data_IF_162654494156
#
_entry.id   IF_162654494156
#
_cell.length_a   1.000
_cell.length_b   1.000
_cell.length_c   1.000
_cell.angle_alpha   90.00
_cell.angle_beta   90.00
_cell.angle_gamma   90.00
#
_symmetry.space_group_name_H-M   'P 1'
#
loop_
_entity.id
_entity.type
_entity.pdbx_description
1 polymer ?
#
# COMPACT_ATOMS: atom_id res chain seq x y z
N UNK A 1 -24.45 -0.35 -17.05
CA UNK A 1 -22.85 -0.41 -16.84
C UNK A 1 -22.62 0.50 -17.21
N UNK A 2 -21.18 1.31 -16.58
CA UNK A 2 -20.59 2.78 -16.93
C UNK A 2 -19.78 1.78 -18.41
N UNK A 3 -20.13 2.19 -19.29
CA UNK A 3 -19.13 2.13 -20.81
C UNK A 3 -18.66 3.64 -20.80
N UNK A 4 -17.19 3.55 -20.33
CA UNK A 4 -15.99 4.48 -20.17
C UNK A 4 -14.78 4.07 -21.67
N UNK A 5 -14.69 5.12 -22.01
CA UNK A 5 -13.41 4.87 -23.12
C UNK A 5 -12.60 4.40 -22.25
N UNK A 6 -11.47 3.91 -22.72
CA UNK A 6 -10.17 4.09 -22.58
C UNK A 6 -9.53 5.25 -21.78
N UNK A 7 -9.42 6.44 -22.07
CA UNK A 7 -9.02 7.57 -21.99
C UNK A 7 -10.00 7.62 -20.42
N UNK A 8 -11.12 7.38 -20.42
CA UNK A 8 -11.85 8.03 -19.33
C UNK A 8 -11.53 7.06 -18.03
N UNK A 9 -11.76 5.77 -18.30
CA UNK A 9 -11.40 4.85 -17.39
C UNK A 9 -9.42 5.02 -16.62
N UNK A 10 -8.65 5.32 -18.00
CA UNK A 10 -7.30 5.83 -17.45
C UNK A 10 -7.73 6.85 -16.49
N UNK A 11 -7.99 7.79 -16.76
CA UNK A 11 -8.56 9.51 -15.89
C UNK A 11 -9.13 8.84 -14.09
N UNK A 12 -10.21 8.12 -14.48
CA UNK A 12 -10.89 7.63 -13.55
C UNK A 12 -10.02 7.28 -12.28
N UNK A 13 -9.16 6.09 -12.86
CA UNK A 13 -8.49 5.57 -12.38
C UNK A 13 -6.92 6.47 -11.52
N UNK A 14 -6.68 7.61 -12.30
CA UNK A 14 -5.53 8.24 -11.96
C UNK A 14 -6.43 9.64 -10.81
N UNK A 15 -7.82 9.86 -11.16
CA UNK A 15 -8.54 10.38 -10.21
C UNK A 15 -8.88 9.41 -8.95
N UNK A 16 -8.62 8.50 -8.74
CA UNK A 16 -8.88 7.65 -7.17
C UNK A 16 -7.63 7.60 -6.88
N UNK A 17 -6.45 7.16 -7.42
CA UNK A 17 -5.15 7.46 -6.73
C UNK A 17 -5.01 8.69 -6.05
N UNK A 18 -4.91 9.91 -7.18
CA UNK A 18 -5.13 11.08 -6.63
C UNK A 18 -5.79 11.41 -4.97
N UNK A 19 -7.07 11.11 -4.90
CA UNK A 19 -8.11 11.01 -3.85
C UNK A 19 -7.70 10.20 -2.53
N UNK A 20 -6.67 8.70 -2.98
CA UNK A 20 -6.37 8.07 -2.09
C UNK A 20 -5.00 8.82 -1.03
N UNK A 21 -4.16 9.60 -2.22
CA UNK A 21 -3.26 10.46 -1.48
C UNK A 21 -3.36 11.42 -0.61
N UNK A 22 -4.89 11.81 -1.19
CA UNK A 22 -5.10 13.34 -0.03
C UNK A 22 -6.02 12.77 1.03
N UNK A 23 -6.33 11.66 1.06
CA UNK A 23 -6.70 10.72 2.55
C UNK A 23 -5.43 10.69 3.02
N UNK A 24 -4.36 9.94 2.47
CA UNK A 24 -3.57 9.52 3.72
C UNK A 24 -2.70 10.71 4.13
N UNK A 25 -2.43 11.94 3.57
CA UNK A 25 -2.04 13.52 3.79
C UNK A 25 -3.20 13.88 5.09
N UNK A 26 -4.83 13.83 5.00
CA UNK A 26 -5.26 13.98 6.29
C UNK A 26 -5.57 13.21 6.83
N UNK A 27 -5.10 12.14 7.10
CA UNK A 27 -4.59 10.90 8.06
C UNK A 27 -3.33 11.34 9.14
N UNK A 28 -2.43 11.86 8.06
CA UNK A 28 -0.49 12.06 8.66
C UNK A 28 -1.31 13.60 9.22
N UNK A 29 -1.95 14.23 8.61
CA UNK A 29 -2.26 15.21 10.15
C UNK A 29 -2.88 15.19 10.85
N UNK A 30 -3.93 14.67 10.82
CA UNK A 30 -4.25 13.65 12.09
C UNK A 30 -4.02 13.49 13.03
N UNK A 31 -2.59 12.45 12.70
CA UNK A 31 -1.74 11.75 13.62
C UNK A 31 -0.64 13.14 14.01
N UNK A 32 -0.69 13.68 13.42
CA UNK A 32 0.83 14.97 14.04
C UNK A 32 0.10 15.88 14.76
N UNK A 33 -1.62 16.01 14.87
CA UNK A 33 -2.40 16.94 15.50
C UNK A 33 -2.31 15.73 16.89
N UNK A 34 -2.53 14.73 16.93
CA UNK A 34 -2.88 14.06 17.93
C UNK A 34 -1.53 13.75 18.33
N UNK A 35 -0.35 13.97 17.69
CA UNK A 35 0.61 14.04 19.14
C UNK A 35 1.25 15.01 18.89
N UNK A 36 0.74 16.27 19.00
CA UNK A 36 0.57 17.63 19.37
C UNK A 36 0.48 17.95 20.66
N UNK A 37 -0.83 16.95 20.80
CA UNK A 37 -1.67 17.25 21.75
C UNK A 37 -1.01 16.31 22.86
N UNK A 38 -0.53 15.55 22.49
CA UNK A 38 -0.21 14.56 23.78
C UNK A 38 1.10 14.73 24.55
N UNK A 39 2.33 14.92 23.50
CA UNK A 39 3.72 15.42 23.63
C UNK A 39 4.10 16.32 22.99
N UNK A 40 4.86 17.56 23.47
CA UNK A 40 5.44 18.82 22.60
C UNK A 40 6.53 18.12 22.37
N UNK A 41 6.60 17.64 20.77
CA UNK A 41 8.13 18.20 19.80
C UNK A 41 7.24 18.16 18.20
N UNK A 42 8.09 19.31 17.74
CA UNK A 42 8.09 19.19 16.11
C UNK A 42 7.80 18.07 15.33
N UNK A 43 6.66 17.49 15.26
CA UNK A 43 6.19 16.57 14.40
C UNK A 43 6.10 17.21 12.86
N UNK A 44 6.50 16.76 11.61
CA UNK A 44 6.79 16.96 10.18
C UNK A 44 6.32 16.02 9.46
N UNK A 45 5.29 17.00 8.96
CA UNK A 45 4.27 16.17 8.10
C UNK A 45 4.50 14.85 6.90
N UNK A 46 5.83 15.73 6.73
CA UNK A 46 6.45 15.04 5.38
C UNK A 46 7.38 13.66 5.93
N UNK A 47 7.43 13.33 6.94
CA UNK A 47 7.97 12.28 7.99
C UNK A 47 6.91 11.64 8.21
N UNK A 48 5.50 11.37 8.31
CA UNK A 48 4.62 10.64 8.50
C UNK A 48 4.10 10.56 7.04
N UNK A 49 4.12 11.03 6.02
CA UNK A 49 3.31 11.46 4.92
C UNK A 49 4.30 12.42 4.04
N UNK A 50 5.01 11.95 2.91
CA UNK A 50 5.23 12.82 1.64
C UNK A 50 4.45 13.03 0.65
N UNK A 51 3.63 14.13 0.48
CA UNK A 51 2.41 14.13 -0.74
C UNK A 51 2.99 14.19 -1.92
N UNK A 52 4.71 14.79 -2.03
CA UNK A 52 5.07 15.49 -3.63
C UNK A 52 5.75 14.44 -3.97
N UNK A 53 6.45 13.38 -3.10
CA UNK A 53 6.89 12.17 -3.30
C UNK A 53 6.00 11.27 -3.81
N UNK A 54 4.85 11.07 -3.26
CA UNK A 54 3.45 10.16 -3.91
C UNK A 54 2.98 10.81 -4.87
N UNK A 55 2.96 12.15 -5.41
CA UNK A 55 2.93 12.59 -6.27
C UNK A 55 3.51 12.41 -7.51
N UNK A 56 4.61 12.67 -7.02
CA UNK A 56 6.34 12.47 -8.45
C UNK A 56 5.70 10.39 -8.71
N UNK A 57 5.44 9.95 -7.60
CA UNK A 57 5.42 8.20 -8.30
C UNK A 57 4.08 8.38 -8.69
N UNK A 58 3.22 8.41 -8.88
CA UNK A 58 1.76 9.18 -9.84
C UNK A 58 2.38 9.07 -11.05
N UNK A 59 2.97 10.89 -11.22
CA UNK A 59 3.24 10.50 -12.28
C UNK A 59 4.68 10.11 -13.40
N UNK A 60 5.56 9.06 -12.62
CA UNK A 60 6.34 8.09 -12.77
C UNK A 60 6.13 7.09 -13.19
N UNK A 61 4.78 6.44 -13.53
CA UNK A 61 4.52 4.89 -14.18
C UNK A 61 5.09 4.70 -15.01
N UNK A 62 6.17 5.17 -15.97
CA UNK A 62 7.31 4.82 -16.71
C UNK A 62 8.21 4.24 -16.03
N UNK A 63 8.05 3.45 -15.02
CA UNK A 63 9.25 2.19 -14.89
C UNK A 63 8.94 1.32 -13.54
N UNK A 64 7.70 0.73 -13.78
CA UNK A 64 7.48 -0.16 -12.94
C UNK A 64 8.13 -1.25 -14.03
N UNK A 65 8.98 -1.78 -13.31
CA UNK A 65 9.56 -3.02 -13.88
C UNK A 65 8.53 -3.92 -14.05
N UNK A 66 7.85 -4.45 -15.17
CA UNK A 66 7.25 -5.51 -15.61
C UNK A 66 7.88 -6.73 -15.00
N UNK A 67 7.22 -7.07 -13.87
CA UNK A 67 7.84 -8.66 -13.97
C UNK A 67 8.15 -9.37 -14.75
N UNK A 68 9.35 -9.70 -15.03
CA UNK A 68 10.01 -10.75 -15.92
C UNK A 68 9.46 -12.07 -15.74
N UNK A 69 9.31 -12.91 -16.72
CA UNK A 69 8.55 -14.01 -17.03
C UNK A 69 9.33 -15.04 -15.76
N UNK A 70 10.75 -14.86 -15.49
CA UNK A 70 11.20 -15.98 -14.92
C UNK A 70 10.76 -15.70 -13.75
N UNK A 71 10.08 -14.59 -12.65
CA UNK A 71 10.10 -14.05 -11.54
C UNK A 71 9.00 -14.16 -11.32
N UNK A 72 8.10 -14.16 -12.49
CA UNK A 72 6.77 -15.20 -11.98
C UNK A 72 6.89 -16.63 -12.06
N UNK A 73 7.51 -16.91 -12.63
CA UNK A 73 7.77 -18.45 -12.55
C UNK A 73 8.41 -19.02 -10.98
N UNK A 74 9.62 -18.38 -10.77
CA UNK A 74 9.55 -18.60 -9.29
C UNK A 74 8.84 -18.18 -8.08
N UNK A 75 8.00 -17.22 -8.48
CA UNK A 75 6.68 -16.80 -7.54
C UNK A 75 5.84 -18.10 -7.42
N UNK A 76 5.23 -18.59 -8.77
CA UNK A 76 4.47 -19.63 -9.16
C UNK A 76 5.08 -20.66 -7.91
N UNK A 77 6.46 -21.10 -8.36
CA UNK A 77 6.93 -22.48 -7.82
C UNK A 77 6.81 -22.67 -6.45
N UNK A 78 7.72 -21.29 -5.73
CA UNK A 78 7.48 -20.70 -4.52
C UNK A 78 6.26 -20.99 -3.66
N UNK A 79 4.86 -20.74 -4.27
CA UNK A 79 3.69 -20.67 -3.99
C UNK A 79 2.96 -22.23 -4.24
N UNK A 80 3.18 -23.25 -5.08
CA UNK A 80 3.20 -24.56 -5.23
C UNK A 80 3.96 -25.32 -4.21
N UNK A 81 5.22 -24.74 -3.89
CA UNK A 81 5.41 -25.55 -2.63
C UNK A 81 5.37 -25.17 -1.23
N UNK A 82 4.31 -24.04 -1.18
CA UNK A 82 3.89 -23.07 0.42
C UNK A 82 2.63 -25.12 0.69
N UNK A 83 3.49 -25.96 1.16
CA UNK A 83 2.45 -26.68 2.67
C UNK A 83 1.72 -25.69 3.31
N UNK A 84 0.98 -25.32 4.03
CA UNK A 84 0.56 -24.72 5.08
C UNK A 84 0.35 -26.59 6.03
N UNK A 85 1.31 -26.48 6.92
CA UNK A 85 1.46 -27.37 8.50
C UNK A 85 0.90 -26.88 9.40
N UNK A 86 -0.44 -27.53 10.19
CA UNK A 86 -1.25 -26.90 10.67
C UNK A 86 -1.03 -28.40 11.50
N UNK A 87 -0.05 -27.71 12.90
CA UNK A 87 -0.18 -28.52 14.10
C UNK A 87 -0.84 -28.10 15.06
N UNK A 88 -1.99 -29.01 15.20
CA UNK A 88 -2.78 -29.10 16.72
C UNK A 88 -1.42 -29.35 17.84
N UNK A 89 -1.77 -28.39 18.51
CA UNK A 89 -1.41 -28.70 19.79
C UNK A 89 -2.01 -29.87 21.14
N UNK A 90 -2.37 -30.87 20.88
CA UNK A 90 -2.38 -31.90 21.53
C UNK A 90 -2.59 -31.51 22.81
N UNK A 91 -2.76 -30.35 23.84
CA UNK A 91 -3.09 -30.50 25.49
C UNK A 91 -3.40 -31.86 26.11
N UNK A 92 -2.59 -32.73 26.02
CA UNK A 92 -1.97 -33.45 27.00
C UNK A 92 -1.08 -33.42 27.46
N UNK A 93 -0.99 -32.74 28.45
CA UNK A 93 -0.01 -32.91 29.78
C UNK A 93 -0.03 -32.11 30.68
N UNK A 94 -1.20 -32.06 31.51
CA UNK A 94 -0.71 -31.30 32.71
C UNK A 94 -1.23 -32.00 34.09
N UNK A 95 -0.12 -33.35 34.25
CA UNK A 95 -0.14 -33.75 35.54
C UNK A 95 0.59 -33.05 36.55
#
# INVERSE_FOLDING_TARGET
MLELTLVEYEAALRGMQLRTIDQYEFMAKSAMANRYAHHAKHANERKIFDKNKALRSLNHHGNQKTPNKQMLQQANKALSDYQVKFTVEDEENKV
#
